data_IF_988736468665
#
_entry.id   IF_988736468665
#
_cell.length_a   1.000
_cell.length_b   1.000
_cell.length_c   1.000
_cell.angle_alpha   90.00
_cell.angle_beta   90.00
_cell.angle_gamma   90.00
#
_symmetry.space_group_name_H-M   'P 1'
#
loop_
_entity.id
_entity.type
_entity.pdbx_description
1 polymer ?
#
# COMPACT_ATOMS: atom_id res chain seq x y z
N UNK A 1 0.43 -13.68 17.91
CA UNK A 1 -0.64 -12.28 17.86
C UNK A 1 -1.83 -13.10 18.13
N UNK A 2 -3.07 -13.18 19.01
CA UNK A 2 -4.04 -13.20 18.62
C UNK A 2 -4.89 -12.63 17.52
N UNK A 3 -6.10 -12.96 17.37
CA UNK A 3 -6.79 -12.34 16.64
C UNK A 3 -6.66 -10.72 16.66
N UNK A 4 -7.10 -10.69 18.10
CA UNK A 4 -7.57 -9.27 18.49
C UNK A 4 -6.60 -8.15 18.35
N UNK A 5 -5.18 -8.83 18.62
CA UNK A 5 -3.53 -8.09 18.32
C UNK A 5 -3.48 -7.81 16.50
N UNK A 6 -4.04 -8.72 15.74
CA UNK A 6 -3.86 -8.43 14.48
C UNK A 6 -5.03 -7.42 14.29
N UNK A 7 -6.07 -7.22 14.59
CA UNK A 7 -7.45 -6.10 14.36
C UNK A 7 -6.49 -4.91 14.45
N UNK A 8 -6.19 -5.35 16.07
CA UNK A 8 -5.48 -3.18 16.67
C UNK A 8 -4.35 -2.78 16.39
N UNK A 9 -3.14 -3.83 15.65
CA UNK A 9 -2.25 -3.22 14.20
C UNK A 9 -2.56 -2.91 12.81
N UNK A 10 -3.60 -3.63 12.26
CA UNK A 10 -3.73 -3.12 11.26
C UNK A 10 -4.24 -1.71 11.36
N UNK A 11 -5.47 -1.69 12.49
CA UNK A 11 -6.25 -0.45 13.03
C UNK A 11 -5.27 0.99 13.33
N UNK A 12 -4.79 0.60 14.06
CA UNK A 12 -3.30 1.09 14.36
C UNK A 12 -2.50 1.74 13.16
N UNK A 13 -2.21 0.97 12.65
CA UNK A 13 -1.35 1.24 10.87
C UNK A 13 -2.02 2.09 10.02
N UNK A 14 -3.12 1.80 10.19
CA UNK A 14 -4.13 2.61 8.93
C UNK A 14 -3.93 3.63 9.55
N UNK A 15 -5.16 4.06 10.70
CA UNK A 15 -5.19 5.15 11.09
C UNK A 15 -3.74 5.95 11.14
N UNK A 16 -2.34 5.99 11.56
CA UNK A 16 -1.72 6.70 11.95
C UNK A 16 -1.15 6.97 10.01
N UNK A 17 -1.03 6.13 9.25
CA UNK A 17 -0.91 6.65 7.83
C UNK A 17 -1.53 7.32 7.32
N UNK A 18 -2.73 7.18 7.58
CA UNK A 18 -4.31 8.34 6.87
C UNK A 18 -3.67 9.72 7.78
N UNK A 19 -3.93 9.43 9.10
CA UNK A 19 -3.22 11.02 9.75
C UNK A 19 -2.11 11.82 9.17
N UNK A 20 -1.57 10.95 8.61
CA UNK A 20 0.27 12.07 8.20
C UNK A 20 0.13 12.02 6.45
N UNK A 21 -0.07 11.02 5.62
CA UNK A 21 -0.69 11.65 4.52
C UNK A 21 -1.68 11.99 3.94
N UNK A 22 -2.97 11.84 4.26
CA UNK A 22 -4.07 12.50 3.83
C UNK A 22 -3.72 14.55 4.10
N UNK A 23 -3.28 14.70 5.06
CA UNK A 23 -2.90 16.00 5.13
C UNK A 23 -1.61 16.21 4.23
N UNK A 24 -0.75 15.37 4.42
CA UNK A 24 0.39 16.05 3.55
C UNK A 24 -0.01 15.59 1.74
N UNK A 25 -0.55 14.78 1.35
CA UNK A 25 -0.98 15.28 0.21
C UNK A 25 -2.42 15.94 -0.03
N UNK A 26 -2.73 16.39 0.57
CA UNK A 26 -3.52 17.60 0.96
C UNK A 26 -3.12 19.11 0.12
N UNK A 27 -1.71 19.51 0.96
CA UNK A 27 -1.11 20.13 1.11
C UNK A 27 -0.10 19.94 -0.23
N UNK A 28 -0.15 18.84 -0.75
CA UNK A 28 1.32 18.71 -2.37
C UNK A 28 0.20 19.08 -3.33
N UNK A 29 -1.00 18.94 -3.35
CA UNK A 29 -1.69 18.45 -4.54
C UNK A 29 -2.63 19.80 -4.53
N UNK A 30 -2.77 20.36 -3.31
CA UNK A 30 -3.24 21.77 -3.20
C UNK A 30 -5.65 20.84 -3.10
N UNK A 31 -5.18 20.10 -2.88
CA UNK A 31 -6.68 19.40 -3.14
C UNK A 31 -7.75 19.43 -1.41
N UNK A 32 -8.77 19.22 -1.56
CA UNK A 32 -9.33 18.70 -0.27
C UNK A 32 -8.68 17.89 0.52
N UNK A 33 -8.36 17.33 2.00
CA UNK A 33 -8.13 16.31 2.74
C UNK A 33 -9.85 15.14 2.48
N UNK A 34 -10.76 15.54 2.39
CA UNK A 34 -11.38 14.59 1.59
C UNK A 34 -11.39 13.97 0.69
N UNK A 35 -11.09 14.52 -0.35
CA UNK A 35 -10.90 13.83 -1.78
C UNK A 35 -9.12 13.13 -1.51
N UNK A 36 -8.18 13.12 -0.77
CA UNK A 36 -7.07 12.83 -0.59
C UNK A 36 -7.50 11.40 0.36
N UNK A 37 -8.49 11.11 1.26
CA UNK A 37 -8.76 10.33 2.10
C UNK A 37 -9.34 9.39 1.06
N UNK A 38 -10.42 9.73 -0.07
CA UNK A 38 -10.97 9.19 -0.93
C UNK A 38 -10.24 8.43 -1.67
N UNK A 39 -8.89 9.38 -2.11
CA UNK A 39 -7.87 8.38 -3.25
C UNK A 39 -7.19 7.10 -2.14
N UNK A 40 -6.69 7.19 -0.99
CA UNK A 40 -6.09 6.77 0.33
C UNK A 40 -6.70 5.61 -0.42
N UNK A 41 -8.09 5.85 0.68
CA UNK A 41 -8.98 4.30 0.15
C UNK A 41 -9.54 3.54 -1.09
N UNK A 42 -9.63 4.26 -1.72
CA UNK A 42 -9.84 4.18 -3.40
C UNK A 42 -8.96 3.18 -3.87
N UNK A 43 -7.38 3.22 -4.01
CA UNK A 43 -6.36 2.95 -4.02
C UNK A 43 -6.08 1.79 -2.95
N UNK A 44 -6.11 1.44 -1.80
CA UNK A 44 -5.99 0.47 -0.95
C UNK A 44 -7.32 -0.67 -1.11
N UNK A 45 -8.29 -0.25 -1.32
CA UNK A 45 -9.07 -1.25 -1.66
C UNK A 45 -8.91 -1.90 -3.33
N UNK A 46 -8.41 -0.78 -4.32
CA UNK A 46 -7.99 -1.47 -5.63
C UNK A 46 -6.86 -2.68 -4.98
N UNK A 47 -6.25 -2.07 -4.67
CA UNK A 47 -4.61 -3.43 -4.61
C UNK A 47 -4.88 -4.34 -3.70
N UNK A 48 -6.28 -4.43 -3.13
CA UNK A 48 -6.65 -5.86 -1.87
C UNK A 48 -7.09 -6.76 -2.93
N UNK A 49 -7.63 -5.87 -4.13
CA UNK A 49 -8.47 -6.99 -5.40
C UNK A 49 -7.71 -7.10 -6.48
N UNK A 50 -6.99 -6.25 -6.63
CA UNK A 50 -6.04 -6.42 -7.84
C UNK A 50 -4.81 -7.60 -7.60
N UNK A 51 -4.65 -7.39 -6.02
CA UNK A 51 -3.45 -8.38 -5.77
C UNK A 51 -4.32 -9.89 -5.29
N UNK A 52 -5.40 -9.86 -5.51
CA UNK A 52 -5.95 -11.24 -5.33
C UNK A 52 -6.33 -11.60 -7.07
N UNK A 53 -6.49 -10.71 -8.15
CA UNK A 53 -7.04 -11.27 -9.32
C UNK A 53 -5.37 -11.40 -9.78
N UNK A 54 -4.38 -10.74 -9.60
CA UNK A 54 -2.94 -10.71 -10.02
C UNK A 54 -2.29 -11.87 -10.00
N UNK A 55 -2.15 -11.91 -8.56
CA UNK A 55 -2.02 -13.67 -8.12
C UNK A 55 -2.87 -14.71 -9.04
N UNK A 56 -4.33 -15.05 -8.82
CA UNK A 56 -4.25 -15.75 -9.55
C UNK A 56 -4.39 -16.09 -10.87
N UNK A 57 -4.32 -15.14 -11.62
CA UNK A 57 -4.24 -15.40 -13.02
C UNK A 57 -2.42 -15.80 -13.29
N UNK A 58 -1.23 -14.54 -11.99
CA UNK A 58 0.24 -15.75 -12.48
C UNK A 58 0.46 -16.94 -12.19
N UNK A 59 -0.42 -17.24 -10.82
CA UNK A 59 -0.32 -18.45 -10.47
C UNK A 59 -0.81 -19.77 -11.21
N UNK A 60 -1.81 -19.35 -12.51
CA UNK A 60 -2.29 -20.09 -13.60
C UNK A 60 -1.62 -20.31 -14.84
N UNK A 61 -0.68 -19.06 -14.83
CA UNK A 61 0.21 -19.23 -16.08
C UNK A 61 1.42 -19.14 -16.17
N UNK A 62 2.30 -19.82 -14.47
CA UNK A 62 3.27 -19.87 -14.43
C UNK A 62 3.50 -20.80 -13.42
N UNK A 63 2.14 -21.56 -12.92
CA UNK A 63 2.24 -22.83 -12.03
C UNK A 63 2.43 -22.37 -10.40
N UNK A 64 1.65 -23.01 -9.93
CA UNK A 64 1.20 -22.95 -8.24
C UNK A 64 2.69 -22.85 -7.59
N UNK A 65 3.77 -23.82 -8.06
CA UNK A 65 5.18 -24.25 -7.06
C UNK A 65 5.90 -22.66 -7.17
N UNK A 66 5.45 -22.09 -5.85
CA UNK A 66 6.03 -20.30 -5.55
C UNK A 66 7.38 -20.53 -5.45
N UNK A 67 7.96 -21.65 -5.00
CA UNK A 67 9.09 -21.76 -4.38
C UNK A 67 10.37 -22.08 -5.29
N UNK A 68 9.72 -23.02 -6.43
CA UNK A 68 10.75 -23.77 -7.42
C UNK A 68 11.06 -22.40 -8.38
N UNK A 69 10.26 -21.12 -8.41
CA UNK A 69 10.25 -19.78 -9.69
C UNK A 69 11.59 -19.58 -9.70
N UNK A 70 12.27 -19.31 -10.62
CA UNK A 70 13.13 -18.55 -10.96
C UNK A 70 12.97 -17.12 -10.53
N UNK A 71 14.46 -16.56 -10.47
CA UNK A 71 14.79 -15.17 -10.01
C UNK A 71 13.96 -14.47 -11.45
N UNK A 72 14.19 -14.39 -12.49
CA UNK A 72 13.42 -13.77 -14.20
C UNK A 72 12.06 -14.16 -13.45
N UNK A 73 11.40 -15.33 -13.06
CA UNK A 73 10.29 -15.03 -12.97
C UNK A 73 9.77 -14.19 -12.26
N UNK A 74 10.23 -14.29 -10.74
CA UNK A 74 9.84 -12.99 -9.80
C UNK A 74 10.17 -11.67 -10.36
N UNK A 75 11.08 -11.21 -10.74
CA UNK A 75 11.28 -10.07 -11.41
C UNK A 75 10.32 -9.67 -11.99
N UNK A 76 9.61 -10.32 -13.21
CA UNK A 76 8.72 -10.05 -14.11
C UNK A 76 7.32 -10.24 -12.80
N UNK A 77 6.85 -11.13 -12.65
CA UNK A 77 5.92 -10.91 -11.33
C UNK A 77 5.68 -9.76 -10.89
N UNK A 78 6.66 -9.45 -9.81
CA UNK A 78 6.78 -8.04 -9.52
C UNK A 78 6.63 -6.52 -10.49
N UNK A 79 7.43 -6.32 -11.43
CA UNK A 79 7.33 -5.55 -12.50
C UNK A 79 5.85 -5.64 -13.25
N UNK A 80 5.21 -6.97 -13.36
CA UNK A 80 4.05 -6.60 -14.08
C UNK A 80 2.97 -6.62 -13.01
N UNK A 81 2.98 -6.36 -11.27
CA UNK A 81 2.22 -6.08 -10.60
C UNK A 81 2.33 -4.55 -10.31
N UNK A 82 3.26 -4.41 -10.52
CA UNK A 82 3.75 -2.75 -9.86
C UNK A 82 3.11 -2.15 -11.17
N UNK A 83 3.76 -2.70 -12.50
CA UNK A 83 3.16 -1.64 -13.40
C UNK A 83 1.57 -1.85 -13.76
N UNK A 84 1.21 -2.64 -13.37
CA UNK A 84 0.01 -2.89 -13.67
C UNK A 84 -1.58 -2.49 -12.60
N UNK A 85 -0.88 -1.58 -11.25
CA UNK A 85 -1.28 -0.99 -10.82
C UNK A 85 -1.14 0.43 -11.10
N UNK A 86 0.30 0.93 -11.31
CA UNK A 86 0.23 2.15 -12.03
C UNK A 86 -0.71 2.45 -13.21
N UNK A 87 -0.49 1.89 -13.94
CA UNK A 87 -1.12 1.76 -15.02
C UNK A 87 -2.60 2.01 -14.98
N UNK A 88 -3.23 1.71 -13.96
CA UNK A 88 -4.77 1.97 -13.74
C UNK A 88 -5.04 3.30 -12.90
N UNK A 89 -4.07 2.80 -11.43
CA UNK A 89 -4.10 4.19 -10.80
C UNK A 89 -3.60 5.17 -11.31
N UNK A 90 -2.89 5.99 -11.65
CA UNK A 90 -2.57 6.94 -12.07
C UNK A 90 -3.44 7.99 -12.79
N UNK A 91 -3.86 7.06 -14.36
CA UNK A 91 -5.12 7.71 -14.96
C UNK A 91 -6.09 8.02 -13.94
N UNK A 92 -6.66 6.88 -13.43
CA UNK A 92 -7.67 7.32 -12.55
C UNK A 92 -7.47 8.31 -11.24
N UNK A 93 -6.61 8.44 -10.51
CA UNK A 93 -6.17 9.48 -9.42
C UNK A 93 -6.28 10.94 -10.36
N UNK A 94 -5.18 11.16 -11.56
CA UNK A 94 -5.20 12.16 -12.10
C UNK A 94 -6.84 12.36 -12.61
N UNK A 95 -7.52 11.65 -13.01
CA UNK A 95 -8.87 12.16 -13.40
C UNK A 95 -9.84 12.87 -12.18
N UNK A 96 -9.54 12.00 -11.29
CA UNK A 96 -10.64 12.32 -9.90
C UNK A 96 -10.09 13.27 -9.06
N UNK A 97 -8.70 13.74 -9.07
CA UNK A 97 -8.43 15.10 -8.61
C UNK A 97 -8.39 15.58 -9.35
N UNK A 98 -8.51 15.88 -11.02
CA UNK A 98 -8.03 17.37 -11.67
C UNK A 98 -6.57 17.31 -11.74
N UNK A 99 -5.83 16.57 -11.53
CA UNK A 99 -4.23 16.53 -11.70
C UNK A 99 -3.71 16.13 -12.83
N UNK A 100 -2.63 16.87 -13.48
CA UNK A 100 -1.59 15.78 -14.39
C UNK A 100 -1.37 14.70 -13.72
N UNK A 101 -1.13 14.00 -15.09
CA UNK A 101 -0.55 13.02 -15.12
C UNK A 101 0.75 12.26 -14.45
N UNK A 102 1.86 13.14 -14.26
CA UNK A 102 2.78 13.46 -13.62
C UNK A 102 2.79 13.65 -12.46
N UNK A 103 1.69 14.55 -11.58
CA UNK A 103 1.65 14.85 -10.41
C UNK A 103 0.97 13.60 -10.03
N UNK A 104 -0.01 13.12 -10.59
CA UNK A 104 -0.79 11.97 -9.85
C UNK A 104 0.82 10.63 -9.59
N UNK A 105 1.93 10.64 -11.03
CA UNK A 105 2.48 9.99 -10.92
C UNK A 105 3.51 10.20 -9.43
N UNK A 106 3.58 11.38 -9.56
CA UNK A 106 4.65 11.53 -8.25
C UNK A 106 4.00 11.53 -6.91
N UNK A 107 2.52 12.07 -7.12
CA UNK A 107 2.17 11.32 -5.87
C UNK A 107 1.70 9.65 -5.42
N UNK A 108 1.58 9.13 -6.51
CA UNK A 108 2.09 7.47 -5.98
C UNK A 108 3.37 7.24 -5.83
N UNK A 109 4.47 7.63 -6.04
CA UNK A 109 5.52 7.55 -5.82
C UNK A 109 6.30 8.04 -4.37
N UNK A 110 5.34 9.60 -4.54
CA UNK A 110 5.54 9.91 -2.56
C UNK A 110 5.03 8.71 -1.65
N UNK A 111 3.10 8.46 -1.86
CA UNK A 111 2.50 7.13 -1.35
C UNK A 111 3.64 5.98 -1.48
N UNK A 112 4.55 5.57 -2.01
CA UNK A 112 4.71 4.02 -2.14
C UNK A 112 6.55 4.51 -0.93
N UNK A 113 6.82 5.40 -1.43
CA UNK A 113 8.10 5.81 -0.25
C UNK A 113 7.55 5.73 1.15
N UNK A 114 6.57 6.83 1.13
CA UNK A 114 6.03 6.71 2.42
C UNK A 114 6.19 5.88 3.26
N UNK A 115 4.72 4.62 2.26
CA UNK A 115 4.61 3.61 3.26
C UNK A 115 5.84 2.55 3.37
N UNK A 116 6.32 2.46 2.43
CA UNK A 116 7.71 1.51 2.76
C UNK A 116 8.86 2.23 3.91
N UNK A 117 9.21 3.45 3.97
CA UNK A 117 9.30 3.24 5.29
C UNK A 117 8.31 3.19 6.85
N UNK A 118 7.87 4.07 6.70
CA UNK A 118 6.68 4.23 7.21
C UNK A 118 6.40 2.53 8.06
N UNK A 119 5.99 1.56 7.17
CA UNK A 119 5.79 -0.21 7.45
C UNK A 119 6.88 -0.17 8.08
N UNK A 120 8.20 -0.06 7.67
CA UNK A 120 9.40 -0.50 8.75
C UNK A 120 9.61 -0.12 9.80
N UNK A 121 9.27 1.36 10.10
CA UNK A 121 9.21 1.88 11.24
C UNK A 121 8.09 1.68 12.50
N UNK A 122 6.78 1.31 11.72
CA UNK A 122 5.71 0.97 12.37
C UNK A 122 5.92 -0.20 13.05
N UNK A 123 6.03 -1.35 12.10
CA UNK A 123 6.20 -2.77 12.64
C UNK A 123 7.26 -3.27 13.45
N UNK A 124 8.57 -2.35 13.29
CA UNK A 124 9.48 -2.46 14.66
C UNK A 124 9.23 -1.74 15.73
N UNK A 125 8.52 -0.50 15.99
CA UNK A 125 7.69 0.15 17.23
C UNK A 125 6.87 -0.84 17.50
N UNK A 126 5.81 -1.51 16.98
CA UNK A 126 4.78 -1.94 17.03
C UNK A 126 5.44 -3.19 18.21
N UNK A 127 6.35 -4.12 17.19
CA UNK A 127 7.41 -5.27 18.27
C UNK A 127 7.93 -4.92 19.26
N UNK A 128 8.62 -3.39 19.31
CA UNK A 128 9.73 -3.04 20.59
C UNK A 128 8.27 -3.03 21.66
N UNK A 129 7.38 -2.03 21.41
CA UNK A 129 6.34 -1.29 22.41
C UNK A 129 5.49 -2.99 22.86
N UNK A 130 5.47 -4.01 21.95
CA UNK A 130 4.90 -5.34 22.58
C UNK A 130 5.80 -6.08 23.18
N UNK A 131 6.79 -5.64 23.09
CA UNK A 131 7.87 -6.70 24.02
C UNK A 131 7.93 -6.58 24.81
N UNK A 132 8.13 -4.95 25.06
CA UNK A 132 8.42 -3.97 26.50
C UNK A 132 7.27 -4.22 27.43
N UNK A 133 5.69 -4.26 26.59
CA UNK A 133 4.96 -4.63 27.63
C UNK A 133 4.25 -6.17 28.14
N UNK A 134 5.11 -7.25 27.39
CA UNK A 134 5.34 -8.21 27.88
C UNK A 134 6.60 -8.37 29.20
N UNK A 135 6.69 -7.56 29.95
CA UNK A 135 7.21 -7.59 30.87
C UNK A 135 6.43 -7.99 32.19
N UNK A 136 6.32 -8.88 32.94
CA UNK A 136 5.29 -9.80 33.26
C UNK A 136 4.20 -10.34 32.59
N UNK A 137 4.53 -11.66 32.08
CA UNK A 137 3.96 -13.09 32.19
C UNK A 137 5.14 -13.62 31.54
#
# INVERSE_FOLDING_TARGET
MTFKDRIIHAVLFEAIALAIIVPAASMFSGKEASSMLAVGVGLSLYTVVWNYFYNLWFDKQFGADRLNRSLMTRIGHTLGFEGGIIFITVPVVAWFLEITLLQSLALEAAFLIFFFFYAVAFNWCYDNVRSKLKLAS
#
